data_IF_843869664511
#
_entry.id   IF_843869664511
#
_cell.length_a   1.000
_cell.length_b   1.000
_cell.length_c   1.000
_cell.angle_alpha   90.00
_cell.angle_beta   90.00
_cell.angle_gamma   90.00
#
_symmetry.space_group_name_H-M   'P 1'
#
loop_
_entity.id
_entity.type
_entity.pdbx_description
1 polymer ?
#
# COMPACT_ATOMS: atom_id res chain seq x y z
N UNK A 1 -33.10 44.05 -24.31
CA UNK A 1 -31.45 43.36 -24.42
C UNK A 1 -31.21 42.41 -23.37
N UNK A 2 -31.59 43.85 -22.17
CA UNK A 2 -30.58 43.38 -20.88
C UNK A 2 -31.24 42.17 -20.01
N UNK A 3 -32.67 41.78 -20.22
CA UNK A 3 -32.48 40.86 -19.51
C UNK A 3 -32.09 39.17 -20.13
N UNK A 4 -31.47 39.46 -21.62
CA UNK A 4 -30.62 38.12 -21.71
C UNK A 4 -29.42 38.44 -21.43
N UNK A 5 -28.91 39.47 -21.24
CA UNK A 5 -27.61 39.63 -20.50
C UNK A 5 -27.13 39.29 -19.21
N UNK A 6 -28.32 39.30 -18.42
CA UNK A 6 -28.26 39.22 -17.18
C UNK A 6 -28.34 37.55 -16.93
N UNK A 7 -28.91 36.68 -18.38
CA UNK A 7 -28.87 35.13 -17.99
C UNK A 7 -27.98 34.77 -18.97
N UNK A 8 -27.05 35.30 -19.59
CA UNK A 8 -26.12 35.14 -19.37
C UNK A 8 -24.96 35.44 -18.46
N UNK A 9 -24.44 36.38 -17.83
CA UNK A 9 -23.95 36.71 -16.82
C UNK A 9 -24.41 35.48 -15.60
N UNK A 10 -25.23 35.06 -15.62
CA UNK A 10 -25.35 33.82 -14.60
C UNK A 10 -24.96 32.48 -14.87
N UNK A 11 -25.18 32.48 -16.07
CA UNK A 11 -24.88 30.85 -16.80
C UNK A 11 -22.97 30.87 -17.08
N UNK A 12 -22.13 32.31 -16.72
CA UNK A 12 -21.13 32.20 -16.86
C UNK A 12 -20.54 32.11 -15.30
N UNK A 13 -21.25 32.47 -14.48
CA UNK A 13 -20.65 32.89 -13.21
C UNK A 13 -20.60 31.00 -12.75
N UNK A 14 -22.36 30.23 -13.20
CA UNK A 14 -22.57 29.12 -12.44
C UNK A 14 -21.11 28.12 -12.95
N UNK A 15 -20.70 28.20 -14.22
CA UNK A 15 -19.73 27.61 -15.28
C UNK A 15 -18.77 27.56 -14.70
N UNK A 16 -17.96 29.16 -14.34
CA UNK A 16 -16.80 29.54 -13.48
C UNK A 16 -16.84 28.23 -12.28
N UNK A 17 -17.76 28.76 -11.07
CA UNK A 17 -17.77 27.83 -10.12
C UNK A 17 -18.06 26.36 -10.31
N UNK A 18 -18.69 25.91 -11.17
CA UNK A 18 -18.33 24.37 -11.56
C UNK A 18 -16.94 23.75 -11.41
N UNK A 19 -16.46 24.74 -12.41
CA UNK A 19 -14.99 24.11 -12.96
C UNK A 19 -14.11 24.88 -11.59
N UNK A 20 -14.31 25.24 -11.05
CA UNK A 20 -13.32 26.08 -9.93
C UNK A 20 -13.27 24.84 -8.59
N UNK A 21 -14.86 24.15 -8.72
CA UNK A 21 -15.08 23.27 -7.78
C UNK A 21 -14.57 21.76 -7.59
N UNK A 22 -14.46 21.71 -8.83
CA UNK A 22 -13.90 20.73 -10.21
C UNK A 22 -12.50 20.82 -10.24
N UNK A 23 -11.79 22.04 -9.89
CA UNK A 23 -10.54 21.85 -10.01
C UNK A 23 -9.83 21.48 -8.54
N UNK A 24 -10.80 22.56 -7.25
CA UNK A 24 -10.14 21.80 -6.02
C UNK A 24 -10.18 20.65 -5.98
N UNK A 25 -11.28 20.13 -5.98
CA UNK A 25 -11.75 18.55 -6.12
C UNK A 25 -10.49 18.15 -6.43
N UNK A 26 -10.22 18.11 -7.73
CA UNK A 26 -8.83 16.97 -7.97
C UNK A 26 -7.89 17.15 -7.44
N UNK A 27 -7.13 18.77 -6.94
CA UNK A 27 -6.10 19.06 -6.33
C UNK A 27 -6.18 18.31 -5.08
N UNK A 28 -7.14 18.25 -4.06
CA UNK A 28 -7.35 17.57 -3.04
C UNK A 28 -7.58 16.15 -2.92
N UNK A 29 -7.77 15.58 -4.24
CA UNK A 29 -7.41 13.84 -4.40
C UNK A 29 -6.30 14.04 -4.43
N UNK A 30 -5.52 14.92 -5.40
CA UNK A 30 -3.89 14.45 -5.98
C UNK A 30 -3.30 14.86 -4.77
N UNK A 31 -3.38 15.74 -3.42
CA UNK A 31 -2.97 15.79 -2.50
C UNK A 31 -2.86 14.39 -1.25
N UNK A 32 -4.10 14.36 -0.89
CA UNK A 32 -4.58 13.23 -0.02
C UNK A 32 -3.80 11.83 -1.12
N UNK A 33 -3.92 11.60 -2.36
CA UNK A 33 -3.19 10.57 -2.66
C UNK A 33 -1.70 10.82 -2.18
N UNK A 34 -0.93 11.58 -2.50
CA UNK A 34 0.49 11.53 -2.64
C UNK A 34 0.38 11.44 -0.50
N UNK A 35 0.22 12.34 0.28
CA UNK A 35 0.31 12.01 1.28
C UNK A 35 0.00 10.27 1.49
N UNK A 36 -0.78 9.93 0.74
CA UNK A 36 -1.22 7.95 1.51
C UNK A 36 0.10 7.66 0.89
N UNK A 37 0.57 7.71 -0.07
CA UNK A 37 1.77 6.87 -0.78
C UNK A 37 2.87 7.21 0.13
N UNK A 38 3.21 8.55 0.27
CA UNK A 38 4.09 8.76 1.32
C UNK A 38 3.79 8.11 2.96
N UNK A 39 2.71 8.05 3.08
CA UNK A 39 3.03 6.88 4.48
C UNK A 39 3.14 5.45 4.25
N UNK A 40 2.36 4.90 2.82
CA UNK A 40 2.80 3.50 2.57
C UNK A 40 4.38 3.43 2.42
N UNK A 41 5.18 4.63 1.57
CA UNK A 41 6.60 4.07 1.14
C UNK A 41 7.47 3.89 2.74
N UNK A 42 7.22 5.29 3.63
CA UNK A 42 7.46 4.93 5.08
C UNK A 42 7.32 3.78 5.87
N UNK A 43 5.99 3.27 6.11
CA UNK A 43 5.88 2.11 6.49
C UNK A 43 6.51 1.02 6.05
N UNK A 44 6.89 0.67 4.78
CA UNK A 44 7.62 -0.29 3.94
C UNK A 44 9.08 -0.44 4.73
N UNK A 45 9.43 1.04 4.44
CA UNK A 45 10.92 0.74 4.40
C UNK A 45 10.60 0.94 6.12
N UNK A 46 10.05 1.20 7.31
CA UNK A 46 10.02 0.79 8.57
C UNK A 46 10.20 -0.63 8.93
N UNK A 47 9.13 -1.28 8.05
CA UNK A 47 8.79 -2.70 7.77
C UNK A 47 10.37 -3.37 6.60
N UNK A 48 11.28 -2.90 6.44
CA UNK A 48 12.41 -3.84 5.50
C UNK A 48 12.42 -3.79 4.14
N UNK A 49 11.30 -2.80 3.69
CA UNK A 49 11.09 -3.07 2.40
C UNK A 49 10.92 -1.63 1.31
N UNK A 50 11.60 -1.37 0.67
CA UNK A 50 11.76 -0.29 -0.17
C UNK A 50 10.20 -0.48 -1.38
N UNK A 51 9.79 0.71 -1.13
CA UNK A 51 8.58 0.53 -2.32
C UNK A 51 9.01 0.42 -4.07
N UNK A 52 8.99 -0.13 -5.37
CA UNK A 52 9.37 0.45 -6.74
C UNK A 52 8.52 0.97 -7.35
N UNK A 53 9.10 1.55 -8.43
CA UNK A 53 8.16 2.26 -9.30
C UNK A 53 6.73 1.50 -9.31
N UNK A 54 7.16 -0.03 -10.20
CA UNK A 54 5.61 -0.67 -9.95
C UNK A 54 4.99 -0.20 -8.85
N UNK A 55 5.38 -1.25 -7.77
CA UNK A 55 4.68 -0.74 -6.45
C UNK A 55 3.89 -0.03 -6.17
N UNK A 56 5.00 1.92 -6.54
CA UNK A 56 3.69 3.00 -6.43
C UNK A 56 2.50 2.52 -7.30
N UNK A 57 2.26 2.15 -8.31
CA UNK A 57 1.25 1.72 -9.05
C UNK A 57 0.90 1.42 -8.60
N UNK A 58 0.94 -0.42 -8.00
CA UNK A 58 0.02 -0.94 -7.70
C UNK A 58 -0.97 -0.39 -6.03
N UNK A 59 -0.04 0.54 -5.65
CA UNK A 59 -0.37 1.47 -4.27
C UNK A 59 -1.62 2.11 -4.87
N UNK A 60 -1.18 2.60 -5.93
CA UNK A 60 -2.15 3.98 -6.30
C UNK A 60 -3.39 3.18 -6.55
N UNK A 61 -3.47 2.35 -7.61
CA UNK A 61 -4.32 1.39 -7.85
C UNK A 61 -5.18 0.73 -6.59
N UNK A 62 -4.58 0.29 -5.65
CA UNK A 62 -5.36 -0.10 -4.02
C UNK A 62 -5.99 1.31 -3.48
N UNK A 63 -5.39 2.38 -3.47
CA UNK A 63 -5.96 3.63 -2.66
C UNK A 63 -7.10 3.93 -4.19
N UNK A 64 -6.83 4.23 -4.89
CA UNK A 64 -8.28 4.04 -6.09
C UNK A 64 -9.39 3.15 -5.88
N UNK A 65 -8.96 1.65 -5.32
CA UNK A 65 -10.48 0.63 -4.93
C UNK A 65 -10.90 1.19 -3.87
N UNK A 66 -10.53 2.59 -3.05
CA UNK A 66 -11.36 2.24 -2.27
C UNK A 66 -10.62 1.47 -0.85
N UNK A 67 -9.43 1.18 -0.76
CA UNK A 67 -8.22 0.94 0.19
C UNK A 67 -8.00 2.17 1.12
N UNK A 68 -7.49 2.00 2.20
CA UNK A 68 -6.97 3.02 3.03
C UNK A 68 -5.75 2.92 3.19
N UNK A 69 -5.11 4.08 3.48
CA UNK A 69 -3.46 4.01 3.16
C UNK A 69 -2.42 2.87 4.25
N UNK A 70 -3.64 2.57 5.50
CA UNK A 70 -3.00 1.24 5.75
C UNK A 70 -3.00 0.11 5.11
N UNK A 71 -4.26 -0.30 4.52
CA UNK A 71 -4.89 -1.49 3.94
C UNK A 71 -3.85 -1.61 3.17
N UNK A 72 -3.84 -0.14 2.12
CA UNK A 72 -3.15 -0.49 0.74
C UNK A 72 -1.57 -0.74 1.17
N UNK A 73 -1.01 -0.23 2.63
CA UNK A 73 0.52 -0.57 3.45
C UNK A 73 0.16 -2.56 3.49
N UNK A 74 -0.62 -2.88 4.72
CA UNK A 74 -0.99 -4.07 4.65
C UNK A 74 -1.15 -5.18 3.00
N UNK A 75 -1.62 -4.91 2.12
CA UNK A 75 -1.43 -5.20 0.83
C UNK A 75 -0.55 -5.77 0.21
N UNK A 76 0.12 -4.17 0.05
CA UNK A 76 1.36 -3.97 -0.46
C UNK A 76 3.09 -5.17 -0.06
N UNK A 77 3.00 -4.69 1.52
CA UNK A 77 3.53 -5.41 2.30
C UNK A 77 3.42 -6.87 2.53
N UNK A 78 2.50 -7.26 2.35
CA UNK A 78 2.23 -9.30 1.89
C UNK A 78 2.64 -9.51 0.44
N UNK A 79 2.35 -8.91 -0.57
CA UNK A 79 2.73 -9.38 -1.59
C UNK A 79 4.40 -9.28 -1.71
N UNK A 80 4.93 -8.34 -1.01
CA UNK A 80 6.27 -7.90 -1.44
C UNK A 80 7.13 -8.93 -0.22
N UNK A 81 6.33 -9.28 1.03
CA UNK A 81 6.91 -11.01 1.84
C UNK A 81 6.78 -11.79 0.97
N UNK A 82 5.80 -12.18 0.14
CA UNK A 82 5.26 -12.97 -1.15
C UNK A 82 6.53 -13.33 -1.70
N UNK A 83 6.60 -12.27 -2.79
CA UNK A 83 7.85 -12.45 -3.62
C UNK A 83 9.29 -12.62 -2.86
N UNK A 84 9.57 -11.96 -1.60
CA UNK A 84 10.77 -12.45 -1.20
C UNK A 84 11.19 -13.32 -0.70
N UNK A 85 9.41 -13.95 0.10
CA UNK A 85 9.87 -15.64 0.00
C UNK A 85 9.95 -16.54 -0.97
N UNK A 86 9.54 -16.36 -2.05
CA UNK A 86 9.13 -17.22 -3.54
C UNK A 86 10.72 -16.95 -4.09
N UNK A 87 11.59 -16.13 -3.83
CA UNK A 87 12.81 -15.44 -4.73
C UNK A 87 13.65 -16.66 -3.46
N UNK A 88 13.33 -16.30 -2.16
CA UNK A 88 14.05 -16.58 -0.88
C UNK A 88 14.47 -18.55 -1.30
N UNK A 89 13.88 -19.02 -1.88
CA UNK A 89 13.21 -20.55 -2.16
C UNK A 89 13.40 -21.08 -1.20
N UNK A 90 14.67 -22.31 -0.84
CA UNK A 90 15.23 -22.62 -0.31
C UNK A 90 16.31 -22.28 0.83
N UNK A 91 16.86 -21.21 0.74
CA UNK A 91 17.97 -20.46 1.34
C UNK A 91 17.69 -20.12 2.41
N UNK A 92 17.60 -21.17 3.72
CA UNK A 92 17.65 -21.00 5.26
C UNK A 92 18.08 -19.41 5.65
N UNK A 93 19.36 -18.49 5.04
CA UNK A 93 19.24 -17.16 5.40
C UNK A 93 18.76 -16.34 4.94
N UNK A 94 18.24 -16.76 3.63
CA UNK A 94 16.90 -15.32 3.07
C UNK A 94 15.35 -15.61 3.59
N UNK A 95 15.53 -17.15 4.10
CA UNK A 95 13.89 -17.63 4.83
C UNK A 95 13.77 -16.52 6.17
N UNK A 96 15.25 -16.78 6.86
CA UNK A 96 15.11 -16.41 8.03
C UNK A 96 15.00 -14.53 8.10
N UNK A 97 15.66 -13.64 7.02
CA UNK A 97 15.80 -12.51 6.76
C UNK A 97 13.73 -11.85 6.66
N UNK A 98 13.26 -13.04 5.44
CA UNK A 98 11.91 -13.17 5.45
C UNK A 98 11.05 -13.37 7.24
N UNK A 99 10.92 -13.84 7.68
CA UNK A 99 10.63 -13.97 8.69
C UNK A 99 10.62 -12.72 9.90
N UNK A 100 12.04 -12.50 9.67
CA UNK A 100 12.18 -11.08 10.77
C UNK A 100 11.17 -9.89 9.99
N UNK A 101 11.35 -9.60 8.69
CA UNK A 101 10.28 -8.58 7.97
C UNK A 101 9.03 -8.79 8.30
N UNK A 102 8.81 -10.47 8.69
CA UNK A 102 7.05 -10.53 8.71
C UNK A 102 6.78 -9.95 10.11
N UNK A 103 7.33 -10.19 10.84
CA UNK A 103 7.27 -9.48 12.72
C UNK A 103 7.30 -8.38 12.55
N UNK A 104 8.47 -7.69 11.50
CA UNK A 104 7.86 -6.13 11.68
C UNK A 104 6.39 -6.18 11.10
N UNK A 105 6.33 -6.13 9.93
CA UNK A 105 4.94 -6.36 9.48
C UNK A 105 4.08 -6.55 10.30
N UNK A 106 3.96 -7.24 10.87
CA UNK A 106 2.48 -7.77 11.70
C UNK A 106 2.52 -7.11 13.02
N UNK A 107 4.08 -6.49 13.47
CA UNK A 107 3.69 -5.49 14.56
C UNK A 107 2.99 -4.35 14.18
N UNK A 108 3.49 -3.51 12.80
CA UNK A 108 2.87 -2.37 12.31
C UNK A 108 1.49 -2.62 12.35
N UNK A 109 0.85 -3.70 11.40
CA UNK A 109 -0.49 -3.84 11.48
C UNK A 109 -1.30 -4.01 12.19
N UNK A 110 -0.76 -4.83 13.70
CA UNK A 110 -1.39 -5.16 15.05
C UNK A 110 -1.72 -3.51 15.21
N UNK A 111 -0.57 -2.54 15.16
CA UNK A 111 -0.77 -1.38 15.78
C UNK A 111 -1.53 -0.71 14.98
N UNK A 112 -1.59 -0.28 13.76
CA UNK A 112 -2.66 -0.12 13.03
C UNK A 112 -4.32 -0.87 13.20
N UNK A 113 -4.39 -1.98 13.62
CA UNK A 113 -5.85 -2.33 13.85
C UNK A 113 -5.73 -2.07 15.13
N UNK A 114 -5.13 -2.29 16.29
CA UNK A 114 -5.73 -1.79 18.02
C UNK A 114 -5.99 0.05 18.06
N UNK A 115 -5.75 0.98 16.67
CA UNK A 115 -6.08 1.91 16.23
C UNK A 115 -7.33 2.43 15.48
N UNK A 116 -7.72 1.29 15.18
CA UNK A 116 -9.07 1.45 14.07
C UNK A 116 -9.10 1.60 12.79
N UNK A 117 -7.09 1.82 12.25
CA UNK A 117 -6.91 2.22 10.89
C UNK A 117 -7.48 1.42 9.28
N UNK A 118 -7.76 -0.21 9.90
CA UNK A 118 -7.46 -0.94 9.38
C UNK A 118 -9.11 -2.05 9.65
N UNK A 119 -9.84 -2.24 8.60
CA UNK A 119 -11.09 -2.90 8.62
C UNK A 119 -10.33 -4.43 9.36
N UNK A 120 -11.27 -4.88 10.55
CA UNK A 120 -11.51 -6.08 11.03
C UNK A 120 -10.61 -7.37 10.02
N UNK A 121 -11.65 -7.48 8.58
CA UNK A 121 -11.34 -8.34 7.93
C UNK A 121 -9.93 -8.56 7.30
N UNK A 122 -9.80 -6.82 7.05
CA UNK A 122 -8.70 -7.12 5.94
C UNK A 122 -7.31 -7.69 7.24
N UNK A 123 -7.43 -6.94 8.58
CA UNK A 123 -6.67 -7.11 9.39
C UNK A 123 -6.22 -9.15 9.29
N UNK A 124 -7.35 -9.14 9.96
CA UNK A 124 -7.16 -10.59 9.91
C UNK A 124 -6.87 -11.69 8.57
N UNK A 125 -7.11 -11.47 7.95
CA UNK A 125 -6.83 -11.95 6.34
C UNK A 125 -5.47 -11.83 6.31
N UNK A 126 -4.90 -10.09 6.38
CA UNK A 126 -3.51 -10.44 5.79
C UNK A 126 -2.40 -10.54 6.76
N UNK A 127 -2.83 -11.10 8.29
CA UNK A 127 -1.78 -10.90 9.31
C UNK A 127 -2.10 -12.75 9.56
N UNK A 128 -3.05 -13.43 9.18
CA UNK A 128 -2.65 -14.93 8.94
C UNK A 128 -2.32 -15.27 7.38
N UNK A 129 -2.28 -14.18 6.07
CA UNK A 129 -1.37 -14.73 5.07
C UNK A 129 0.15 -14.37 5.56
N UNK A 130 0.94 -13.11 6.44
CA UNK A 130 1.57 -12.59 6.44
C UNK A 130 2.58 -14.06 7.18
N UNK A 131 1.79 -14.62 8.34
CA UNK A 131 1.80 -15.54 9.06
C UNK A 131 2.37 -16.70 8.32
N UNK A 132 0.93 -17.56 7.49
CA UNK A 132 1.66 -18.51 6.62
C UNK A 132 2.70 -18.78 5.83
N UNK A 133 3.02 -17.58 5.33
CA UNK A 133 4.09 -17.26 4.05
C UNK A 133 5.43 -16.83 4.79
N UNK A 134 5.78 -16.42 5.86
CA UNK A 134 7.05 -16.73 6.83
C UNK A 134 7.29 -18.01 7.73
N UNK A 135 6.09 -18.75 7.94
CA UNK A 135 6.52 -20.18 8.45
C UNK A 135 6.90 -20.87 8.07
N UNK A 136 8.17 -21.47 7.57
CA UNK A 136 8.98 -22.20 7.12
C UNK A 136 8.21 -23.72 7.25
N UNK A 137 7.53 -24.53 6.54
CA UNK A 137 6.67 -25.52 6.96
C UNK A 137 6.42 -25.95 5.31
N UNK A 138 5.92 -27.50 5.42
CA UNK A 138 5.45 -27.92 4.06
C UNK A 138 4.40 -27.56 3.25
N UNK A 139 3.44 -26.64 3.86
CA UNK A 139 2.24 -25.48 3.10
C UNK A 139 3.12 -24.05 3.00
N UNK A 140 4.32 -23.87 3.15
CA UNK A 140 4.39 -22.49 2.72
C UNK A 140 4.74 -21.83 1.18
N UNK A 141 4.99 -22.69 0.51
CA UNK A 141 4.73 -22.81 -1.14
C UNK A 141 3.27 -22.30 -2.04
N UNK A 142 2.69 -23.11 -1.20
CA UNK A 142 1.14 -22.65 -1.47
C UNK A 142 0.83 -21.59 -1.29
N UNK A 143 0.81 -20.78 0.18
CA UNK A 143 0.34 -19.77 0.57
C UNK A 143 1.11 -18.64 -0.30
N UNK A 144 2.57 -18.87 -0.62
CA UNK A 144 2.99 -17.87 -1.59
C UNK A 144 2.48 -17.71 -2.93
N UNK A 145 1.75 -19.28 -3.77
CA UNK A 145 1.24 -19.12 -4.93
C UNK A 145 -0.22 -18.37 -4.45
N UNK A 146 -1.29 -18.80 -3.91
CA UNK A 146 -1.92 -18.18 -3.19
C UNK A 146 -2.25 -16.37 -3.34
N UNK A 147 -1.02 -16.19 -2.67
CA UNK A 147 -1.03 -14.80 -2.04
C UNK A 147 -0.91 -14.02 -3.60
N UNK A 148 0.01 -14.87 -4.51
CA UNK A 148 0.89 -14.06 -5.70
C UNK A 148 -0.37 -14.04 -7.11
N UNK A 149 -0.69 -15.22 -6.94
CA UNK A 149 -1.93 -15.67 -7.84
C UNK A 149 -3.83 -14.92 -7.56
N UNK A 150 -3.78 -14.39 -6.60
CA UNK A 150 -4.85 -13.74 -5.91
C UNK A 150 -5.00 -12.19 -6.78
N UNK A 151 -3.68 -11.83 -7.25
CA UNK A 151 -4.15 -10.20 -7.69
C UNK A 151 -3.21 -10.44 -9.16
N UNK A 152 -3.67 -9.93 -10.36
CA UNK A 152 -3.24 -10.02 -11.29
C UNK A 152 -2.00 -9.39 -11.48
N UNK A 153 -1.94 -8.03 -10.84
CA UNK A 153 -0.65 -7.36 -10.88
C UNK A 153 0.02 -7.82 -9.96
N UNK A 154 -0.04 -8.66 -8.85
CA UNK A 154 1.07 -8.61 -8.07
C UNK A 154 2.75 -9.26 -8.33
N UNK A 155 2.38 -10.31 -9.41
CA UNK A 155 3.60 -11.76 -10.13
C UNK A 155 3.93 -10.95 -11.64
N UNK A 156 4.18 -9.34 -11.95
CA UNK A 156 4.37 -9.37 -12.75
C UNK A 156 5.96 -8.78 -13.00
N UNK A 157 5.92 -7.55 -11.73
CA UNK A 157 7.14 -7.01 -11.59
C UNK A 157 7.07 -7.41 -9.82
N UNK A 158 8.39 -6.70 -9.57
CA UNK A 158 9.07 -6.54 -8.20
C UNK A 158 8.00 -5.17 -7.35
N UNK A 159 7.16 -5.33 -6.68
CA UNK A 159 6.34 -4.23 -5.92
C UNK A 159 7.03 -4.00 -5.26
N UNK A 160 7.91 -4.62 -3.90
CA UNK A 160 9.06 -3.80 -2.92
C UNK A 160 10.30 -4.75 -2.66
N UNK A 161 11.55 -4.25 -2.59
CA UNK A 161 12.33 -4.59 -2.79
C UNK A 161 13.13 -4.99 -1.10
N UNK A 162 13.77 -5.64 -0.74
CA UNK A 162 13.96 -5.88 0.77
C UNK A 162 15.30 -4.66 0.95
N UNK A 163 15.17 -3.46 1.95
CA UNK A 163 16.10 -2.60 2.06
C UNK A 163 17.28 -3.66 3.24
N UNK A 164 18.61 -2.91 3.54
CA UNK A 164 19.46 -3.28 4.80
C UNK A 164 18.81 -3.02 6.41
N UNK A 165 19.24 -3.55 7.26
CA UNK A 165 18.74 -2.92 8.45
C UNK A 165 19.11 -1.81 8.66
N UNK A 166 19.77 -1.11 8.68
CA UNK A 166 20.57 0.52 8.45
C UNK A 166 19.45 1.33 7.50
N UNK A 167 19.34 0.86 6.80
CA UNK A 167 18.11 1.86 5.73
C UNK A 167 16.89 1.88 6.20
N UNK A 168 16.11 0.57 7.18
CA UNK A 168 15.20 0.44 8.05
C UNK A 168 15.22 1.22 9.23
N UNK A 169 16.40 1.35 10.46
CA UNK A 169 16.74 2.19 11.39
C UNK A 169 16.58 3.49 10.94
N UNK A 170 16.76 3.85 9.59
CA UNK A 170 16.94 5.43 9.23
C UNK A 170 15.46 5.77 9.24
N UNK A 171 14.62 4.88 8.51
CA UNK A 171 13.41 4.98 8.62
C UNK A 171 12.78 5.01 9.94
N UNK A 172 12.66 4.48 10.48
CA UNK A 172 12.28 4.70 11.93
C UNK A 172 12.80 5.73 12.85
N UNK A 173 13.83 6.28 12.54
CA UNK A 173 14.02 7.60 12.96
C UNK A 173 13.80 9.01 11.94
N UNK A 174 13.09 9.06 11.10
CA UNK A 174 13.09 9.76 10.02
C UNK A 174 11.67 10.38 10.03
N UNK A 175 11.00 9.98 11.46
CA UNK A 175 9.98 10.73 11.96
C UNK A 175 9.67 10.47 13.36
#
# INVERSE_FOLDING_TARGET
>A
MEVFLIIVGIVIINFVFLFIAKKQKSNNIHASTTDALIFVEHALNVSGYKLTPYGVSVSLLSLSNGFSKEETFSHIALMALSQHAKVAGSDVIELSKVSIRAMSIAESLTKLFRKGLIRSEIYKNDLNAIMAVSTINKNQEDWISIVLESNSTSNKDAIALPISAEDSLEAINSH
#
